data_IF_022427424172
#
_entry.id   IF_022427424172
#
_cell.length_a   1.000
_cell.length_b   1.000
_cell.length_c   1.000
_cell.angle_alpha   90.00
_cell.angle_beta   90.00
_cell.angle_gamma   90.00
#
_symmetry.space_group_name_H-M   'P 1'
#
loop_
_entity.id
_entity.type
_entity.pdbx_description
1 polymer ?
#
# COMPACT_ATOMS: atom_id res chain seq x y z
N UNK A 1 4.96 4.06 -30.76
CA UNK A 1 5.14 3.05 -30.34
C UNK A 1 6.01 3.12 -29.24
N UNK A 2 5.15 2.90 -27.51
CA UNK A 2 5.83 2.65 -26.30
C UNK A 2 5.90 1.75 -26.06
N UNK A 3 7.32 0.83 -25.92
CA UNK A 3 7.67 -0.89 -25.71
C UNK A 3 7.02 -0.63 -24.19
N UNK A 4 6.48 -1.96 -24.10
CA UNK A 4 6.07 -2.20 -22.63
C UNK A 4 6.80 -2.36 -21.50
N UNK A 5 7.96 -2.25 -21.78
CA UNK A 5 9.20 -2.43 -20.38
C UNK A 5 8.93 -0.92 -20.54
N UNK A 6 8.83 0.23 -21.12
CA UNK A 6 9.51 1.09 -20.67
C UNK A 6 8.49 1.62 -19.68
N UNK A 7 6.56 1.14 -19.82
CA UNK A 7 5.55 1.43 -18.88
C UNK A 7 5.85 0.78 -17.45
N UNK A 8 6.22 -0.13 -17.56
CA UNK A 8 6.26 -1.46 -16.44
C UNK A 8 7.26 -0.42 -15.20
N UNK A 9 8.60 0.18 -16.00
CA UNK A 9 9.71 0.73 -14.94
C UNK A 9 9.24 2.03 -14.50
N UNK A 10 8.34 2.60 -15.41
CA UNK A 10 7.24 3.93 -14.98
C UNK A 10 6.42 3.92 -14.06
N UNK A 11 5.56 2.39 -14.03
CA UNK A 11 4.82 2.24 -12.79
C UNK A 11 5.54 1.89 -11.44
N UNK A 12 6.83 1.39 -11.90
CA UNK A 12 7.47 0.68 -10.66
C UNK A 12 7.88 1.76 -9.82
N UNK A 13 8.71 2.98 -10.89
CA UNK A 13 9.12 4.32 -10.33
C UNK A 13 7.52 5.05 -9.74
N UNK A 14 6.40 5.02 -9.96
CA UNK A 14 5.51 5.58 -9.26
C UNK A 14 5.18 4.95 -8.54
N UNK A 15 5.34 3.35 -7.93
CA UNK A 15 4.84 3.06 -6.78
C UNK A 15 5.91 2.66 -5.90
N UNK A 16 7.19 3.24 -6.12
CA UNK A 16 8.41 3.87 -4.90
C UNK A 16 7.76 5.25 -4.53
N UNK A 17 7.86 6.12 -5.51
CA UNK A 17 6.94 7.30 -5.20
C UNK A 17 5.75 7.78 -3.92
N UNK A 18 4.60 6.78 -4.64
CA UNK A 18 3.55 6.39 -3.53
C UNK A 18 4.03 6.07 -2.40
N UNK A 19 5.51 5.18 -1.95
CA UNK A 19 5.51 4.50 -1.11
C UNK A 19 5.98 5.52 -0.30
N UNK A 20 7.18 6.05 -0.78
CA UNK A 20 7.84 7.47 0.02
C UNK A 20 6.78 8.32 0.34
N UNK A 21 5.79 8.86 -0.30
CA UNK A 21 4.65 9.71 -0.06
C UNK A 21 3.70 8.98 0.82
N UNK A 22 3.54 7.51 1.02
CA UNK A 22 2.87 7.14 2.13
C UNK A 22 3.39 6.97 3.52
N UNK A 23 4.69 6.79 3.21
CA UNK A 23 5.76 7.22 4.75
C UNK A 23 5.50 8.04 5.46
N UNK A 24 6.03 9.35 4.59
CA UNK A 24 5.79 10.88 4.94
C UNK A 24 4.29 11.05 5.43
N UNK A 25 2.96 10.80 4.91
CA UNK A 25 1.88 10.54 5.24
C UNK A 25 1.34 9.96 6.76
N UNK A 26 2.28 9.06 6.84
CA UNK A 26 2.22 8.17 8.17
C UNK A 26 2.52 8.82 9.54
N UNK A 27 3.63 10.05 9.16
CA UNK A 27 3.93 10.73 10.35
C UNK A 27 2.87 11.24 11.38
N UNK A 28 3.28 10.29 12.77
CA UNK A 28 2.28 10.54 13.88
C UNK A 28 3.10 11.42 14.84
N UNK A 29 3.28 12.18 15.74
CA UNK A 29 3.42 12.62 17.15
C UNK A 29 3.72 12.04 18.45
N UNK A 30 3.91 11.76 19.28
CA UNK A 30 4.43 11.00 20.52
C UNK A 30 3.10 10.67 21.31
N UNK A 31 1.98 11.33 21.32
CA UNK A 31 0.48 10.84 21.23
C UNK A 31 -0.11 10.04 20.51
N UNK A 32 0.26 9.51 19.08
CA UNK A 32 0.25 8.76 18.22
C UNK A 32 -1.19 10.10 17.34
N UNK A 33 -1.13 10.72 17.46
CA UNK A 33 -1.94 11.90 16.20
C UNK A 33 -0.99 11.91 14.72
N UNK A 34 -2.22 11.97 13.84
CA UNK A 34 -1.23 12.15 12.40
C UNK A 34 -0.64 14.04 12.58
N UNK A 35 0.32 13.88 12.30
CA UNK A 35 1.36 15.58 11.90
C UNK A 35 0.94 15.76 10.30
N UNK A 36 0.98 14.49 9.42
CA UNK A 36 0.29 15.18 8.28
C UNK A 36 -1.19 16.18 8.01
N UNK A 37 -0.59 17.05 6.92
CA UNK A 37 -1.57 17.74 6.58
C UNK A 37 -2.92 16.96 6.13
N UNK A 38 -4.09 16.89 6.03
CA UNK A 38 -5.22 15.98 5.41
C UNK A 38 -4.86 15.95 3.90
N UNK A 39 -4.79 17.12 3.45
CA UNK A 39 -4.68 16.89 1.85
C UNK A 39 -3.35 16.37 1.53
N UNK A 40 -2.63 15.66 2.36
CA UNK A 40 -1.42 14.85 1.84
C UNK A 40 -1.84 13.26 2.37
N UNK A 41 -2.46 13.24 3.46
CA UNK A 41 -3.05 12.09 3.63
C UNK A 41 -4.09 11.62 2.09
N UNK A 42 -4.58 12.62 1.92
CA UNK A 42 -5.82 11.85 0.63
C UNK A 42 -5.02 11.96 -0.42
N UNK A 43 -4.07 12.76 -0.56
CA UNK A 43 -3.03 12.13 -2.15
C UNK A 43 -2.30 11.29 -1.83
N UNK A 44 -1.88 10.56 -1.05
CA UNK A 44 -1.46 9.50 -0.81
C UNK A 44 -1.92 8.50 -1.02
N UNK A 45 -3.42 7.86 -0.27
CA UNK A 45 -4.10 6.81 0.06
C UNK A 45 -4.77 6.78 -1.88
N UNK A 46 -4.81 8.03 -2.43
CA UNK A 46 -5.34 7.92 -4.23
C UNK A 46 -4.60 7.46 -4.58
N UNK A 47 -3.48 8.06 -4.84
CA UNK A 47 -1.94 7.66 -5.47
C UNK A 47 -1.24 6.26 -5.15
N UNK A 48 -1.87 5.80 -4.09
CA UNK A 48 -1.09 4.70 -3.53
C UNK A 48 -2.60 3.19 -3.96
N UNK A 49 -4.00 3.66 -4.50
CA UNK A 49 -4.72 2.68 -4.81
C UNK A 49 -4.96 2.85 -5.73
N UNK A 50 -3.90 3.76 -6.54
CA UNK A 50 -4.37 4.22 -8.23
C UNK A 50 -3.34 3.03 -8.40
N UNK A 51 -1.72 3.17 -7.98
CA UNK A 51 -0.95 2.53 -8.32
C UNK A 51 -1.32 0.52 -7.92
N UNK A 52 -1.75 0.45 -6.66
CA UNK A 52 -2.65 -1.15 -6.47
C UNK A 52 -3.07 -1.35 -7.73
N UNK A 53 -4.22 -0.59 -8.42
CA UNK A 53 -4.65 -1.04 -9.24
C UNK A 53 -4.30 -1.34 -10.73
N UNK A 54 -3.39 -0.70 -10.79
CA UNK A 54 -2.41 -0.64 -12.38
C UNK A 54 -1.52 -1.67 -12.34
N UNK A 55 -1.11 -1.71 -10.59
CA UNK A 55 -0.16 -3.06 -10.85
C UNK A 55 -0.74 -4.72 -10.88
N UNK A 56 -2.08 -4.51 -10.23
CA UNK A 56 -2.99 -5.94 -10.16
C UNK A 56 -3.12 -6.07 -11.87
N UNK A 57 -3.74 -4.79 -12.72
CA UNK A 57 -4.08 -5.11 -13.75
C UNK A 57 -2.88 -5.64 -14.78
N UNK A 58 -1.64 -5.09 -14.50
CA UNK A 58 -0.33 -5.87 -15.02
C UNK A 58 0.14 -6.97 -14.87
N UNK A 59 0.35 -7.09 -13.36
CA UNK A 59 0.92 -8.30 -13.08
C UNK A 59 0.22 -9.36 -13.12
N UNK A 60 -1.52 -9.38 -13.14
CA UNK A 60 -2.29 -10.39 -13.13
C UNK A 60 -2.16 -11.95 -13.72
N UNK A 61 -1.31 -11.75 -14.92
CA UNK A 61 -1.18 -13.11 -16.32
C UNK A 61 0.38 -13.49 -15.90
N UNK A 62 0.91 -12.91 -15.47
CA UNK A 62 2.43 -13.42 -14.92
C UNK A 62 2.89 -13.13 -13.49
N UNK A 63 2.35 -12.71 -12.54
CA UNK A 63 2.71 -12.77 -11.05
C UNK A 63 1.57 -12.74 -10.12
N UNK A 64 0.47 -13.71 -11.01
CA UNK A 64 -0.60 -13.90 -10.30
C UNK A 64 -0.60 -13.92 -8.36
N UNK A 65 0.52 -14.85 -8.08
CA UNK A 65 0.56 -14.75 -6.50
C UNK A 65 0.53 -13.92 -5.79
N UNK A 66 1.70 -13.16 -6.40
CA UNK A 66 2.05 -11.30 -5.89
C UNK A 66 0.91 -10.50 -5.61
N UNK A 67 0.16 -10.25 -6.91
CA UNK A 67 -0.63 -10.01 -7.41
C UNK A 67 -1.97 -10.12 -6.00
N UNK A 68 -2.41 -11.07 -5.82
CA UNK A 68 -2.90 -11.40 -5.15
C UNK A 68 -3.07 -11.34 -3.34
N UNK A 69 -1.76 -11.54 -3.52
CA UNK A 69 -1.40 -11.50 -1.71
C UNK A 69 -1.41 -10.19 -1.78
N UNK A 70 -0.96 -8.71 -2.61
CA UNK A 70 -0.82 -7.35 -2.59
C UNK A 70 -2.88 -7.37 -2.33
N UNK A 71 -3.55 -7.99 -3.25
CA UNK A 71 -5.10 -7.56 -3.24
C UNK A 71 -5.31 -7.70 -1.97
N UNK A 72 -5.60 -9.29 -1.39
CA UNK A 72 -5.86 -9.53 0.07
C UNK A 72 -5.44 -8.75 1.11
N UNK A 73 -4.51 -8.52 0.95
CA UNK A 73 -3.16 -7.40 2.66
C UNK A 73 -3.52 -6.42 2.40
N UNK A 74 -3.93 -5.36 1.24
CA UNK A 74 -4.23 -4.39 1.26
C UNK A 74 -6.15 -4.65 1.61
N UNK A 75 -6.84 -5.17 1.37
CA UNK A 75 -8.50 -5.93 1.32
C UNK A 75 -8.62 -5.70 3.46
N UNK A 76 -7.55 -6.38 3.90
CA UNK A 76 -7.65 -6.86 4.94
C UNK A 76 -7.01 -5.79 5.97
N UNK A 77 -5.95 -4.73 5.52
CA UNK A 77 -5.89 -3.67 6.46
C UNK A 77 -6.73 -2.61 6.30
N UNK A 78 -7.63 -2.13 4.80
CA UNK A 78 -8.73 -1.71 4.81
C UNK A 78 -9.28 -2.18 5.66
N UNK A 79 -10.01 -2.99 6.11
CA UNK A 79 -11.17 -3.59 6.85
C UNK A 79 -10.47 -3.21 8.60
N UNK A 80 -9.74 -3.54 8.87
CA UNK A 80 -9.06 -3.39 10.01
C UNK A 80 -8.80 -2.51 10.54
N UNK A 81 -8.02 -0.98 9.70
CA UNK A 81 -8.94 0.43 10.13
C UNK A 81 -9.60 0.64 10.02
N UNK A 82 -10.89 0.27 9.26
CA UNK A 82 -12.37 0.73 9.80
C UNK A 82 -12.55 0.31 10.61
N UNK A 83 -12.38 -0.70 11.40
CA UNK A 83 -12.76 -1.25 12.78
C UNK A 83 -11.59 -0.34 13.46
N UNK A 84 -10.73 -0.09 13.44
CA UNK A 84 -9.92 0.58 14.97
C UNK A 84 -10.44 2.07 14.99
N UNK A 85 -11.25 2.72 13.66
CA UNK A 85 -11.82 3.80 13.90
C UNK A 85 -13.14 3.87 14.49
N UNK A 86 -13.40 2.97 14.44
CA UNK A 86 -15.30 2.87 15.30
C UNK A 86 -14.98 1.96 16.80
N UNK A 87 -13.96 1.80 16.66
CA UNK A 87 -13.76 0.44 17.65
C UNK A 87 -13.51 1.21 19.09
N UNK A 88 -13.98 1.42 20.85
CA UNK A 88 -13.25 1.83 21.64
C UNK A 88 -12.19 1.49 22.57
N UNK A 89 -11.50 2.11 22.98
CA UNK A 89 -9.92 1.75 23.36
C UNK A 89 -9.84 -0.12 23.89
N UNK A 90 -10.64 -0.17 24.15
CA UNK A 90 -10.97 -1.27 24.98
C UNK A 90 -10.66 -3.15 24.50
N UNK A 91 -10.50 -2.65 23.03
CA UNK A 91 -10.58 -3.95 22.08
C UNK A 91 -9.30 -3.51 21.10
N UNK A 92 -8.39 -2.15 21.54
CA UNK A 92 -7.02 -1.50 21.02
C UNK A 92 -6.07 -1.97 21.18
N UNK A 93 -5.85 -3.07 22.33
CA UNK A 93 -4.05 -3.63 22.03
C UNK A 93 -4.03 -4.52 21.18
N UNK A 94 -5.16 -5.68 20.96
CA UNK A 94 -5.05 -6.57 19.96
C UNK A 94 -5.36 -6.70 18.73
N UNK A 95 -6.04 -5.75 17.98
CA UNK A 95 -6.38 -4.88 17.02
C UNK A 95 -5.25 -4.20 16.40
N UNK A 96 -4.28 -3.00 17.58
CA UNK A 96 -3.16 -2.57 16.70
C UNK A 96 -1.88 -3.44 16.90
N UNK A 97 -1.82 -4.91 17.36
CA UNK A 97 -0.66 -5.24 16.65
C UNK A 97 -1.48 -6.27 15.69
N UNK A 98 -2.34 -6.38 15.35
CA UNK A 98 -2.73 -7.21 14.12
C UNK A 98 -2.65 -6.23 12.67
N UNK A 99 -3.18 -4.97 12.89
CA UNK A 99 -2.92 -3.85 12.07
C UNK A 99 -1.48 -3.43 11.80
N UNK A 100 -0.32 -3.72 13.21
CA UNK A 100 1.01 -3.17 12.54
C UNK A 100 1.64 -4.61 11.82
N UNK A 101 0.76 -5.96 12.12
CA UNK A 101 1.64 -7.03 11.15
C UNK A 101 0.95 -7.13 9.99
N UNK A 102 -0.35 -6.64 9.72
CA UNK A 102 -0.53 -6.52 8.20
C UNK A 102 -0.27 -5.54 7.57
N UNK A 103 0.08 -3.81 8.36
CA UNK A 103 1.00 -3.15 7.74
C UNK A 103 2.58 -3.50 7.03
N UNK A 104 3.09 -4.81 7.84
CA UNK A 104 4.28 -5.13 7.42
C UNK A 104 3.86 -6.19 5.87
N UNK A 105 3.27 -7.41 6.38
CA UNK A 105 3.16 -8.31 5.71
C UNK A 105 2.93 -7.05 3.96
N UNK A 106 1.77 -6.17 4.02
CA UNK A 106 1.39 -5.21 2.88
C UNK A 106 2.43 -4.64 2.64
N UNK A 107 3.20 -4.70 3.39
CA UNK A 107 4.59 -3.50 2.83
C UNK A 107 5.62 -4.68 2.44
N UNK A 108 5.41 -5.93 2.40
CA UNK A 108 6.38 -6.56 1.71
C UNK A 108 5.93 -6.76 0.69
N UNK A 109 4.58 -7.09 -0.01
CA UNK A 109 3.75 -7.90 -0.87
C UNK A 109 4.44 -6.63 -1.65
N UNK A 110 4.04 -5.13 -1.17
CA UNK A 110 4.17 -4.15 -2.23
C UNK A 110 5.40 -3.61 -2.88
N UNK A 111 6.34 -4.05 -2.05
CA UNK A 111 8.15 -4.39 -2.64
C UNK A 111 8.32 -5.10 -3.45
N UNK A 112 7.40 -6.53 -3.02
CA UNK A 112 7.76 -7.47 -4.37
C UNK A 112 7.15 -7.42 -5.45
N UNK A 113 5.73 -6.77 -6.14
CA UNK A 113 5.73 -6.11 -7.10
C UNK A 113 6.06 -4.96 -7.53
N UNK A 114 6.85 -4.29 -6.98
CA UNK A 114 7.91 -3.39 -7.07
C UNK A 114 8.71 -3.95 -8.33
N UNK A 115 9.53 -5.22 -7.40
CA UNK A 115 10.59 -5.94 -7.95
C UNK A 115 9.96 -6.90 -9.33
N UNK A 116 8.95 -7.48 -9.34
CA UNK A 116 8.00 -7.91 -10.24
C UNK A 116 8.38 -6.91 -11.59
N UNK A 117 7.55 -6.05 -11.29
CA UNK A 117 7.11 -5.16 -12.30
C UNK A 117 8.77 -4.50 -13.32
N UNK A 118 9.93 -4.09 -12.27
CA UNK A 118 11.07 -4.18 -12.73
C UNK A 118 11.97 -5.18 -13.64
N UNK A 119 11.56 -6.88 -13.09
CA UNK A 119 12.01 -7.92 -14.10
C UNK A 119 10.78 -8.03 -14.86
N UNK A 120 9.80 -7.73 -15.00
CA UNK A 120 9.22 -8.05 -16.16
C UNK A 120 10.04 -7.14 -17.42
N UNK A 121 9.68 -7.96 -18.66
CA UNK A 121 10.29 -7.16 -20.04
C UNK A 121 9.43 -7.00 -20.68
#
# INVERSE_FOLDING_TARGET
MWSNNMKNKTLAFFGIGTCILSVIASATDIEGNSVAPIALLVVSGIATTVFIVMAIIRLWKEAKSATILLAFTTIIFFILSLIQGVASLSYGRSLIIQLNITKVINFIAFFWVIIKLFKMK
#
